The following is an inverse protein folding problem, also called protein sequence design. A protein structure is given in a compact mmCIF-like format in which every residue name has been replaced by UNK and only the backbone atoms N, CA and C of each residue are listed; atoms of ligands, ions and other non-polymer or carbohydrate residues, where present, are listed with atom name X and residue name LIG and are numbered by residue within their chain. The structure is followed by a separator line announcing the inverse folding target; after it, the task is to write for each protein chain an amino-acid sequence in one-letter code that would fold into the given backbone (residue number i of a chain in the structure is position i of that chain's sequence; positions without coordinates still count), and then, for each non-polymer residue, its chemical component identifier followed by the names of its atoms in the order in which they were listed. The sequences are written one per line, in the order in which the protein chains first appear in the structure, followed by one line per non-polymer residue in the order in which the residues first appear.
data_IF_993399716847
#
_entry.id   IF_993399716847
#
_cell.length_a   1.000
_cell.length_b   1.000
_cell.length_c   1.000
_cell.angle_alpha   90.00
_cell.angle_beta   90.00
_cell.angle_gamma   90.00
#
_symmetry.space_group_name_H-M   'P 1'
#
loop_
_entity.id
_entity.type
_entity.pdbx_description
1 polymer ?
#
# COMPACT_ATOMS: atom_id res chain seq x y z
N UNK A 1 19.41 -40.63 6.37
CA UNK A 1 19.66 -40.25 7.65
C UNK A 1 20.81 -39.15 7.92
N UNK A 2 21.32 -38.76 6.80
CA UNK A 2 21.64 -37.19 7.02
C UNK A 2 21.06 -36.01 6.17
N UNK A 3 19.75 -36.84 5.60
CA UNK A 3 19.19 -35.14 5.05
C UNK A 3 18.22 -34.52 6.65
N UNK A 4 17.93 -35.89 7.01
CA UNK A 4 16.58 -35.91 8.61
C UNK A 4 17.46 -35.09 9.25
N UNK A 5 18.94 -35.19 9.39
CA UNK A 5 19.77 -34.82 10.52
C UNK A 5 20.17 -33.02 10.09
N UNK A 6 20.05 -32.48 8.80
CA UNK A 6 20.21 -31.63 8.30
C UNK A 6 18.92 -30.51 8.49
N UNK A 7 17.77 -30.84 8.76
CA UNK A 7 16.53 -30.51 9.17
C UNK A 7 16.87 -30.88 10.01
N UNK A 8 16.51 -31.31 11.14
CA UNK A 8 16.70 -30.45 12.82
C UNK A 8 17.53 -29.65 12.82
N UNK A 9 19.06 -29.79 12.30
CA UNK A 9 20.26 -28.70 12.68
C UNK A 9 19.42 -27.26 12.16
N UNK A 10 19.24 -27.14 11.31
CA UNK A 10 18.64 -25.93 10.79
C UNK A 10 17.15 -25.55 11.34
N UNK A 11 16.36 -26.68 11.65
CA UNK A 11 15.47 -25.62 13.05
C UNK A 11 15.94 -25.77 14.14
N UNK A 12 16.64 -26.31 14.68
CA UNK A 12 16.87 -25.98 16.01
C UNK A 12 18.02 -24.76 15.82
N UNK A 13 19.11 -24.37 15.29
CA UNK A 13 19.36 -23.01 14.97
C UNK A 13 18.27 -21.51 14.80
N UNK A 14 17.29 -21.95 13.91
CA UNK A 14 16.43 -21.13 14.03
C UNK A 14 15.66 -21.06 14.99
N UNK A 15 15.19 -21.85 16.06
CA UNK A 15 15.02 -21.58 17.40
C UNK A 15 15.74 -20.97 18.41
N UNK A 16 16.89 -21.41 17.85
CA UNK A 16 17.54 -20.82 19.35
C UNK A 16 18.37 -19.27 18.67
N UNK A 17 18.37 -18.51 17.70
CA UNK A 17 18.29 -17.63 16.88
C UNK A 17 17.35 -16.11 17.11
N UNK A 18 15.65 -17.12 17.50
CA UNK A 18 14.99 -16.55 17.30
C UNK A 18 14.34 -16.18 19.14
N UNK A 19 15.44 -16.48 20.13
CA UNK A 19 15.11 -16.15 21.44
C UNK A 19 16.00 -14.50 21.51
N UNK A 20 15.27 -13.57 22.26
CA UNK A 20 16.06 -12.59 22.78
C UNK A 20 17.01 -12.74 23.43
N UNK A 21 18.05 -11.79 22.64
CA UNK A 21 19.49 -11.88 23.19
C UNK A 21 19.85 -11.40 24.81
N UNK A 22 18.62 -11.10 25.75
CA UNK A 22 19.05 -10.82 26.88
C UNK A 22 18.80 -12.08 27.69
N UNK A 23 18.03 -13.27 27.02
CA UNK A 23 17.75 -14.47 27.73
C UNK A 23 19.12 -14.97 27.42
N UNK A 24 19.82 -14.85 26.78
CA UNK A 24 21.26 -15.79 26.65
C UNK A 24 22.52 -15.25 26.78
N UNK A 25 22.71 -12.96 27.65
CA UNK A 25 23.38 -12.87 28.27
C UNK A 25 23.13 -13.11 29.88
N UNK A 26 21.73 -13.38 30.36
CA UNK A 26 21.02 -13.99 31.77
C UNK A 26 21.12 -15.30 32.08
N UNK A 27 21.49 -15.77 30.77
CA UNK A 27 21.88 -17.52 31.19
C UNK A 27 23.57 -17.52 31.33
N UNK A 28 24.24 -16.46 30.40
CA UNK A 28 25.56 -16.42 30.75
C UNK A 28 26.11 -15.79 32.27
N UNK A 29 25.60 -14.55 32.70
CA UNK A 29 25.69 -14.29 34.25
C UNK A 29 24.99 -15.12 35.36
N UNK A 30 24.04 -15.73 34.80
CA UNK A 30 23.52 -17.13 35.83
C UNK A 30 24.04 -18.22 35.88
N UNK A 31 24.71 -18.63 35.23
CA UNK A 31 25.72 -19.96 34.96
C UNK A 31 26.96 -19.23 35.93
N UNK A 32 27.51 -17.89 36.47
CA UNK A 32 28.71 -17.81 37.41
C UNK A 32 28.64 -18.75 38.74
N UNK A 33 27.45 -17.67 38.82
CA UNK A 33 27.07 -18.17 40.58
C UNK A 33 26.82 -19.95 40.96
N UNK A 34 26.33 -20.17 39.90
CA UNK A 34 26.59 -21.57 39.53
C UNK A 34 27.32 -22.65 39.95
N UNK A 35 28.47 -22.36 38.70
CA UNK A 35 29.66 -22.84 39.10
C UNK A 35 30.33 -22.52 40.48
N UNK A 36 30.74 -21.00 40.59
CA UNK A 36 31.11 -20.70 41.61
C UNK A 36 30.50 -21.86 43.13
N UNK A 37 29.25 -22.19 43.17
CA UNK A 37 28.93 -23.04 43.86
C UNK A 37 28.75 -24.43 43.94
N UNK A 38 28.93 -24.84 42.76
CA UNK A 38 30.05 -26.10 42.44
C UNK A 38 31.70 -26.65 42.92
N UNK A 39 31.90 -25.33 42.35
CA UNK A 39 33.61 -25.39 43.21
C UNK A 39 33.26 -25.24 44.61
N UNK A 40 33.03 -25.02 45.09
CA UNK A 40 32.37 -24.69 46.96
C UNK A 40 32.34 -25.70 47.46
N UNK A 41 31.91 -26.74 46.50
CA UNK A 41 31.81 -28.34 46.86
C UNK A 41 32.35 -28.95 46.82
N UNK A 42 33.55 -28.69 45.57
CA UNK A 42 34.46 -29.57 45.72
C UNK A 42 35.45 -29.10 46.84
N UNK A 43 36.52 -30.47 47.19
CA UNK A 43 37.26 -29.80 48.38
C UNK A 43 38.40 -28.89 47.68
N UNK A 44 39.07 -28.55 48.75
CA UNK A 44 39.93 -27.19 48.46
C UNK A 44 40.81 -27.83 47.79
N UNK A 45 41.51 -29.51 48.38
CA UNK A 45 42.73 -30.07 47.08
C UNK A 45 42.83 -30.00 45.69
N UNK A 46 41.52 -30.00 45.20
CA UNK A 46 41.43 -30.05 44.16
C UNK A 46 42.13 -29.08 43.07
N UNK A 47 42.12 -27.99 44.00
CA UNK A 47 42.86 -26.22 43.46
C UNK A 47 44.18 -26.16 43.75
N UNK A 48 44.80 -25.67 43.21
CA UNK A 48 45.95 -25.06 43.78
C UNK A 48 45.95 -23.57 43.91
N UNK A 49 45.87 -22.94 45.15
CA UNK A 49 45.08 -21.84 45.88
C UNK A 49 46.28 -20.91 46.17
N UNK A 50 46.48 -19.43 45.59
CA UNK A 50 47.88 -18.67 46.39
C UNK A 50 47.34 -18.63 48.19
N UNK A 51 48.79 -18.73 48.38
CA UNK A 51 49.17 -18.52 49.70
C UNK A 51 48.49 -17.52 50.38
N UNK A 52 47.41 -17.25 51.39
CA UNK A 52 46.60 -16.45 52.19
C UNK A 52 45.35 -16.05 51.57
N UNK A 53 44.81 -16.77 50.44
CA UNK A 53 43.33 -16.63 49.74
C UNK A 53 42.73 -17.38 50.23
N UNK A 54 41.24 -16.86 50.66
CA UNK A 54 39.46 -17.43 50.89
C UNK A 54 39.39 -18.54 49.60
N UNK A 55 38.41 -19.48 50.54
CA UNK A 55 38.04 -20.33 50.02
C UNK A 55 36.04 -20.47 50.20
N UNK A 56 35.77 -18.86 50.14
CA UNK A 56 34.48 -18.54 50.07
C UNK A 56 33.81 -18.35 49.22
N UNK A 57 32.83 -18.37 49.22
CA UNK A 57 32.19 -18.01 48.09
C UNK A 57 32.15 -16.74 46.90
N UNK A 58 33.02 -16.15 47.90
CA UNK A 58 33.72 -14.86 46.66
C UNK A 58 34.54 -15.08 45.86
N UNK A 59 35.29 -15.96 46.77
CA UNK A 59 36.96 -16.40 45.71
C UNK A 59 36.38 -16.97 44.75
N UNK A 60 35.23 -18.45 44.95
CA UNK A 60 35.00 -19.10 44.10
C UNK A 60 34.08 -18.14 42.69
N UNK A 61 33.24 -17.31 42.93
CA UNK A 61 32.75 -16.55 42.09
C UNK A 61 33.69 -15.84 41.54
N UNK A 62 35.00 -15.10 42.02
CA UNK A 62 35.85 -14.24 41.14
C UNK A 62 36.44 -15.44 40.11
N UNK A 63 36.60 -16.69 40.93
CA UNK A 63 37.38 -17.53 39.89
C UNK A 63 36.26 -17.89 38.64
N UNK A 64 35.39 -18.15 39.33
CA UNK A 64 34.11 -18.64 38.07
C UNK A 64 34.30 -17.39 37.27
N UNK A 65 33.95 -16.17 37.69
CA UNK A 65 33.93 -15.18 36.63
C UNK A 65 35.05 -15.13 35.78
N UNK A 66 36.17 -15.45 36.18
CA UNK A 66 37.73 -15.07 35.46
C UNK A 66 37.84 -16.24 34.28
N UNK A 67 37.05 -17.48 34.80
CA UNK A 67 37.05 -18.91 33.88
C UNK A 67 36.07 -18.45 32.90
N UNK A 68 34.80 -18.11 32.78
CA UNK A 68 33.76 -18.18 31.89
C UNK A 68 34.23 -16.86 31.32
N UNK A 69 34.74 -15.89 31.75
CA UNK A 69 34.97 -14.81 30.90
C UNK A 69 36.06 -15.17 29.99
N UNK A 70 36.88 -16.09 29.92
CA UNK A 70 38.27 -16.89 29.36
C UNK A 70 39.07 -15.95 29.63
N UNK A 71 39.45 -15.30 30.86
CA UNK A 71 40.29 -14.07 31.56
C UNK A 71 41.25 -15.21 31.94
N UNK A 72 41.37 -16.07 32.84
CA UNK A 72 41.97 -16.77 33.39
C UNK A 72 43.54 -16.11 33.99
N UNK A 73 43.84 -15.75 34.83
CA UNK A 73 44.34 -15.34 36.15
C UNK A 73 45.12 -16.50 36.35
N UNK A 74 45.11 -17.60 36.71
CA UNK A 74 46.14 -18.45 36.81
C UNK A 74 45.88 -18.63 38.14
N UNK A 75 45.65 -17.52 39.29
CA UNK A 75 45.49 -17.75 40.63
C UNK A 75 45.38 -18.72 41.08
N UNK A 76 43.74 -18.92 41.14
CA UNK A 76 43.31 -20.63 41.23
C UNK A 76 43.45 -21.55 40.11
N UNK A 77 43.89 -22.27 40.21
CA UNK A 77 44.00 -23.43 38.93
C UNK A 77 43.66 -24.58 39.40
N UNK A 78 42.97 -25.51 38.41
CA UNK A 78 42.49 -27.13 38.21
C UNK A 78 43.19 -27.57 38.76
N UNK A 79 43.73 -28.46 39.70
CA UNK A 79 44.95 -28.90 39.54
C UNK A 79 45.07 -30.79 39.55
N UNK A 80 43.41 -31.37 39.87
CA UNK A 80 43.34 -32.35 39.58
C UNK A 80 42.04 -32.92 38.82
N UNK A 81 41.80 -33.86 38.36
CA UNK A 81 40.84 -34.45 37.22
C UNK A 81 39.03 -33.82 37.39
N UNK A 82 38.74 -34.09 38.59
CA UNK A 82 37.05 -33.64 38.70
C UNK A 82 37.38 -31.64 38.44
N UNK A 83 37.97 -30.93 39.65
CA UNK A 83 37.94 -29.65 39.03
C UNK A 83 38.25 -29.28 37.71
N UNK A 84 39.29 -30.06 37.20
CA UNK A 84 39.45 -29.79 35.31
C UNK A 84 38.46 -30.15 34.40
N UNK A 85 37.33 -30.84 35.08
CA UNK A 85 36.84 -31.42 34.22
C UNK A 85 35.33 -30.36 34.61
N UNK A 86 34.72 -30.22 36.20
CA UNK A 86 34.15 -28.96 35.91
C UNK A 86 34.83 -27.78 35.26
N UNK A 87 36.00 -27.19 35.35
CA UNK A 87 36.08 -25.92 34.88
C UNK A 87 35.94 -25.82 33.51
N UNK A 88 36.29 -27.58 32.65
CA UNK A 88 36.10 -27.11 31.14
C UNK A 88 34.70 -27.27 30.50
N UNK A 89 34.06 -27.99 31.52
CA UNK A 89 32.45 -27.68 31.19
C UNK A 89 32.01 -25.87 31.51
N UNK A 90 32.25 -25.29 32.01
CA UNK A 90 32.16 -24.55 32.49
C UNK A 90 32.63 -23.15 31.29
N UNK A 91 33.73 -23.57 31.07
CA UNK A 91 34.23 -22.78 29.69
C UNK A 91 33.44 -23.20 28.28
N UNK A 92 33.01 -24.57 28.09
CA UNK A 92 32.29 -24.64 27.33
C UNK A 92 30.76 -24.35 27.22
N UNK A 93 30.31 -23.98 28.34
CA UNK A 93 28.63 -23.67 28.68
C UNK A 93 28.88 -22.09 28.56
N UNK A 94 30.32 -21.20 28.79
CA UNK A 94 29.92 -20.03 28.36
C UNK A 94 30.27 -19.81 27.07
N UNK A 95 31.16 -20.11 26.12
CA UNK A 95 31.72 -20.12 25.00
C UNK A 95 29.79 -20.31 24.47
N UNK A 96 29.28 -21.37 24.13
CA UNK A 96 28.28 -21.36 23.91
C UNK A 96 27.20 -20.38 24.07
N UNK A 97 26.95 -19.85 25.25
CA UNK A 97 26.08 -19.38 25.76
C UNK A 97 26.73 -17.59 25.02
N UNK A 98 27.57 -17.54 25.52
CA UNK A 98 28.36 -16.09 24.37
C UNK A 98 28.35 -16.12 22.77
N UNK A 99 28.45 -17.47 22.54
CA UNK A 99 28.06 -17.71 21.19
C UNK A 99 26.57 -17.64 20.24
N UNK A 100 25.68 -18.00 21.32
CA UNK A 100 24.14 -18.01 21.00
C UNK A 100 23.60 -16.26 21.17
N UNK A 101 24.54 -15.66 22.43
CA UNK A 101 23.99 -14.12 22.32
C UNK A 101 24.67 -13.79 20.80
N UNK A 102 25.75 -13.54 20.45
CA UNK A 102 26.04 -12.85 19.32
C UNK A 102 25.04 -13.15 18.16
N UNK A 103 25.03 -14.45 17.88
CA UNK A 103 24.34 -15.04 16.70
C UNK A 103 22.85 -14.71 17.08
N UNK A 104 22.39 -14.52 18.21
CA UNK A 104 21.16 -13.76 18.60
C UNK A 104 20.92 -11.98 18.02
N UNK A 105 21.91 -11.52 18.72
CA UNK A 105 22.28 -9.93 18.24
C UNK A 105 22.53 -9.53 16.94
N UNK A 106 22.77 -10.33 16.03
CA UNK A 106 23.21 -10.34 14.71
C UNK A 106 21.98 -10.26 13.57
N UNK A 107 20.88 -11.62 14.52
CA UNK A 107 19.69 -11.50 14.07
C UNK A 107 18.80 -10.62 14.24
N UNK A 108 18.52 -10.04 15.27
CA UNK A 108 17.73 -8.57 15.18
C UNK A 108 18.52 -7.69 14.44
N UNK A 109 19.98 -7.38 14.52
CA UNK A 109 20.14 -6.21 13.86
C UNK A 109 19.67 -6.55 12.08
N UNK A 110 20.22 -7.63 11.62
CA UNK A 110 19.47 -8.10 10.22
C UNK A 110 17.71 -7.48 10.27
N UNK A 111 17.45 -7.98 11.05
CA UNK A 111 15.72 -8.20 10.97
C UNK A 111 15.18 -6.58 10.94
N UNK A 112 15.95 -6.04 11.91
CA UNK A 112 15.46 -4.16 11.75
C UNK A 112 16.00 -3.51 10.89
N UNK A 113 17.14 -4.10 9.59
CA UNK A 113 18.06 -3.30 8.98
C UNK A 113 16.57 -3.90 7.45
N UNK A 114 16.44 -4.63 7.50
CA UNK A 114 15.65 -5.22 6.78
C UNK A 114 13.98 -4.39 6.91
N UNK A 115 13.90 -4.38 7.52
CA UNK A 115 12.02 -3.80 8.03
C UNK A 115 12.40 -2.52 7.51
N UNK A 116 13.48 -1.50 8.10
CA UNK A 116 13.84 0.09 7.76
C UNK A 116 14.16 -0.15 6.27
N UNK A 117 14.75 -0.95 5.48
CA UNK A 117 14.89 -0.90 4.29
C UNK A 117 13.91 -1.48 2.82
N UNK A 118 12.72 -1.89 3.98
CA UNK A 118 11.10 -2.23 3.35
C UNK A 118 10.51 -1.17 3.20
N UNK A 119 10.63 0.00 4.18
CA UNK A 119 9.82 0.85 4.72
C UNK A 119 10.56 2.16 3.72
N UNK A 120 11.46 1.81 4.05
CA UNK A 120 12.48 2.67 2.82
C UNK A 120 12.11 2.81 1.08
N UNK A 121 12.14 1.51 0.78
CA UNK A 121 11.71 1.32 -0.90
C UNK A 121 10.30 1.68 -1.07
N UNK A 122 9.21 1.11 -0.24
CA UNK A 122 7.76 1.76 0.34
C UNK A 122 7.61 3.29 0.01
N UNK A 123 8.22 3.68 0.01
CA UNK A 123 8.35 5.33 0.47
C UNK A 123 8.90 5.71 -0.84
N UNK A 124 10.08 5.42 -1.54
CA UNK A 124 11.04 5.58 -2.16
C UNK A 124 10.02 5.09 -3.73
N UNK A 125 8.95 4.01 -3.70
CA UNK A 125 8.01 3.52 -4.79
C UNK A 125 6.67 4.63 -4.66
N UNK A 126 6.33 5.21 -3.36
CA UNK A 126 5.25 6.28 -3.35
C UNK A 126 5.57 7.49 -3.95
N UNK A 127 6.87 8.04 -3.89
CA UNK A 127 7.85 8.84 -4.44
C UNK A 127 7.78 9.25 -5.84
N UNK A 128 8.01 7.85 -6.49
CA UNK A 128 8.40 7.75 -7.78
C UNK A 128 7.15 8.08 -8.37
N UNK A 129 5.64 6.89 -7.89
CA UNK A 129 4.64 6.64 -8.59
C UNK A 129 4.03 8.21 -8.53
N UNK A 130 4.19 8.97 -7.72
CA UNK A 130 3.13 9.82 -7.07
C UNK A 130 4.07 11.19 -7.96
N UNK A 131 5.03 11.04 -8.42
CA UNK A 131 5.82 12.21 -9.32
C UNK A 131 5.36 11.61 -11.02
N UNK A 132 5.35 10.47 -10.94
CA UNK A 132 4.46 10.09 -12.40
C UNK A 132 3.37 10.23 -13.26
N UNK A 133 2.64 10.27 -11.53
CA UNK A 133 0.94 10.81 -11.43
C UNK A 133 0.96 12.72 -11.66
N UNK A 134 1.74 13.48 -10.78
CA UNK A 134 1.74 14.47 -11.37
C UNK A 134 2.12 15.08 -12.70
N UNK A 135 2.82 14.05 -13.11
CA UNK A 135 3.40 14.35 -14.42
C UNK A 135 2.25 14.53 -15.71
N UNK A 136 1.72 13.33 -15.19
CA UNK A 136 0.23 12.88 -16.33
C UNK A 136 -1.36 13.66 -16.24
N UNK A 137 -1.11 13.96 -14.84
CA UNK A 137 -2.20 14.60 -14.21
C UNK A 137 -3.14 16.24 -15.22
N UNK A 138 -2.44 17.14 -15.22
CA UNK A 138 -2.84 17.95 -16.16
C UNK A 138 -3.77 17.41 -17.27
N UNK A 139 -3.36 16.52 -18.05
CA UNK A 139 -3.79 16.07 -19.48
C UNK A 139 -5.14 15.30 -18.79
N UNK A 140 -5.00 14.49 -17.95
CA UNK A 140 -6.08 13.89 -17.22
C UNK A 140 -7.24 15.11 -16.92
N UNK A 141 -6.66 15.70 -16.24
CA UNK A 141 -7.83 16.83 -15.18
C UNK A 141 -8.36 17.68 -16.70
N UNK A 142 -7.42 18.10 -17.58
CA UNK A 142 -8.08 18.57 -18.79
C UNK A 142 -9.52 17.75 -19.69
N UNK A 143 -8.94 16.27 -19.70
CA UNK A 143 -9.73 15.79 -20.43
C UNK A 143 -11.23 15.36 -19.51
N UNK A 144 -11.48 15.31 -18.26
CA UNK A 144 -12.12 15.05 -17.36
C UNK A 144 -13.32 16.60 -17.91
N UNK A 145 -12.24 17.70 -17.26
CA UNK A 145 -13.39 18.90 -17.26
C UNK A 145 -13.68 19.21 -18.95
N UNK A 146 -13.34 19.03 -19.96
CA UNK A 146 -13.72 18.56 -20.97
C UNK A 146 -14.80 17.91 -21.14
N UNK A 147 -15.14 16.85 -20.85
CA UNK A 147 -16.16 15.60 -20.39
C UNK A 147 -17.21 16.43 -19.73
N UNK A 148 -17.32 17.10 -18.78
CA UNK A 148 -18.05 17.67 -17.86
C UNK A 148 -18.48 19.07 -18.84
N UNK A 149 -17.76 19.98 -19.04
CA UNK A 149 -18.11 20.79 -20.07
C UNK A 149 -19.48 20.12 -20.88
N UNK A 150 -18.66 18.98 -21.40
CA UNK A 150 -20.10 18.26 -22.54
C UNK A 150 -21.26 17.76 -21.94
N UNK A 151 -21.34 16.98 -20.69
CA UNK A 151 -22.06 17.12 -19.78
C UNK A 151 -22.98 18.37 -19.72
N UNK A 152 -22.36 19.39 -19.24
CA UNK A 152 -23.06 20.52 -19.22
C UNK A 152 -24.14 20.96 -20.80
N UNK A 153 -23.38 20.87 -21.45
CA UNK A 153 -23.49 20.95 -22.69
C UNK A 153 -25.05 20.39 -23.26
N UNK A 154 -25.19 19.09 -23.00
CA UNK A 154 -26.11 17.90 -22.87
C UNK A 154 -26.99 18.41 -22.14
N UNK A 155 -26.67 18.49 -20.76
CA UNK A 155 -27.75 18.63 -19.73
C UNK A 155 -28.37 19.77 -19.34
N UNK A 156 -28.24 20.99 -20.33
CA UNK A 156 -28.73 22.13 -19.88
C UNK A 156 -29.39 22.53 -21.13
N UNK A 157 -30.78 23.02 -20.91
CA UNK A 157 -31.24 23.73 -22.23
C UNK A 157 -30.40 24.84 -22.53
N UNK A 158 -30.56 25.40 -24.18
CA UNK A 158 -29.96 26.45 -24.47
C UNK A 158 -30.06 27.84 -24.29
N UNK A 159 -31.70 27.94 -23.54
CA UNK A 159 -32.06 28.44 -22.72
C UNK A 159 -31.79 29.17 -21.37
N UNK A 160 -31.16 28.21 -20.74
CA UNK A 160 -30.69 28.47 -19.70
C UNK A 160 -29.18 28.53 -19.18
N UNK A 161 -28.98 28.09 -20.61
CA UNK A 161 -26.76 28.40 -20.73
C UNK A 161 -26.70 29.74 -20.33
N UNK A 162 -25.56 30.03 -19.40
CA UNK A 162 -25.35 30.86 -19.01
C UNK A 162 -23.53 31.13 -19.83
N UNK A 163 -23.07 32.48 -20.38
CA UNK A 163 -21.85 33.02 -20.74
C UNK A 163 -20.54 32.90 -20.02
N UNK A 164 -20.85 32.55 -18.69
CA UNK A 164 -19.79 32.98 -17.89
C UNK A 164 -18.93 31.36 -17.27
N UNK A 165 -19.80 30.82 -17.09
CA UNK A 165 -19.05 28.93 -16.64
C UNK A 165 -20.17 28.07 -16.97
N UNK A 166 -19.47 27.57 -17.82
CA UNK A 166 -20.25 26.18 -18.11
C UNK A 166 -19.79 25.05 -16.91
N UNK A 167 -20.87 25.09 -16.14
CA UNK A 167 -20.33 24.12 -15.18
C UNK A 167 -21.26 22.79 -15.05
N UNK A 168 -21.36 21.61 -15.13
CA UNK A 168 -22.10 20.67 -14.89
C UNK A 168 -22.73 20.46 -13.71
N UNK A 169 -24.29 20.63 -13.95
CA UNK A 169 -25.20 20.56 -12.73
C UNK A 169 -25.43 19.24 -12.26
N UNK A 170 -25.31 18.59 -11.24
CA UNK A 170 -25.59 16.63 -10.90
C UNK A 170 -27.12 16.89 -10.84
N UNK A 171 -27.62 18.10 -10.03
CA UNK A 171 -28.86 17.73 -9.63
C UNK A 171 -30.21 17.83 -11.50
N UNK A 172 -29.53 18.01 -12.48
CA UNK A 172 -30.02 17.84 -13.78
C UNK A 172 -31.52 16.81 -14.01
N UNK A 173 -32.14 17.57 -14.50
CA UNK A 173 -33.74 16.55 -14.71
C UNK A 173 -34.16 15.71 -15.61
N UNK A 174 -34.17 14.79 -16.65
CA UNK A 174 -34.39 13.97 -17.73
C UNK A 174 -35.08 15.26 -19.14
N UNK A 175 -35.69 16.49 -18.43
CA UNK A 175 -36.35 17.14 -19.45
C UNK A 175 -35.41 18.54 -20.09
N UNK A 176 -34.23 18.45 -19.19
CA UNK A 176 -33.05 19.52 -19.28
C UNK A 176 -32.53 18.73 -20.89
N UNK A 177 -32.21 17.85 -20.93
CA UNK A 177 -31.99 17.41 -22.38
C UNK A 177 -32.50 17.38 -23.27
N UNK A 178 -33.65 18.08 -23.30
CA UNK A 178 -34.83 18.78 -24.84
C UNK A 178 -33.23 19.04 -25.58
N UNK A 179 -31.92 19.68 -25.65
CA UNK A 179 -31.36 20.72 -26.91
C UNK A 179 -30.91 19.58 -26.92
N UNK A 180 -29.85 18.09 -26.67
CA UNK A 180 -29.22 17.20 -27.04
C UNK A 180 -28.66 17.28 -28.29
N UNK A 181 -29.41 17.26 -29.05
CA UNK A 181 -28.98 17.50 -30.51
C UNK A 181 -28.60 18.49 -31.51
N UNK A 182 -28.60 20.15 -30.30
CA UNK A 182 -28.39 21.17 -30.84
C UNK A 182 -27.01 21.13 -30.57
N UNK A 183 -26.05 21.89 -31.57
CA UNK A 183 -24.86 22.58 -31.54
C UNK A 183 -24.66 22.51 -29.86
N UNK A 184 -23.00 22.27 -29.25
CA UNK A 184 -22.63 22.78 -27.74
C UNK A 184 -23.41 23.85 -26.88
N UNK A 185 -22.84 24.38 -28.27
CA UNK A 185 -22.13 26.37 -27.58
C UNK A 185 -21.00 26.61 -26.68
N UNK A 186 -20.29 25.58 -26.46
CA UNK A 186 -19.13 25.98 -25.44
C UNK A 186 -18.24 26.43 -26.91
N UNK A 187 -17.10 27.81 -25.79
CA UNK A 187 -16.38 28.44 -26.45
C UNK A 187 -15.34 27.72 -27.44
N UNK A 188 -15.08 26.47 -26.54
CA UNK A 188 -13.84 25.92 -27.08
C UNK A 188 -14.26 25.12 -28.19
N UNK A 189 -15.35 24.94 -28.45
CA UNK A 189 -16.01 24.26 -29.81
C UNK A 189 -17.12 24.42 -30.52
N UNK A 190 -15.66 24.05 -31.93
CA UNK A 190 -16.19 25.41 -33.08
C UNK A 190 -16.87 24.38 -33.74
N UNK A 191 -17.28 23.14 -33.76
CA UNK A 191 -18.27 22.45 -34.40
C UNK A 191 -19.63 22.41 -34.56
N UNK A 192 -20.36 22.27 -35.62
CA UNK A 192 -21.76 22.63 -35.82
C UNK A 192 -21.96 21.26 -35.73
N UNK A 193 -21.69 20.36 -34.35
CA UNK A 193 -22.06 18.91 -34.39
C UNK A 193 -23.12 18.94 -33.57
N UNK A 194 -23.94 17.88 -33.38
CA UNK A 194 -24.86 17.86 -31.92
C UNK A 194 -23.94 17.54 -30.47
N UNK A 195 -24.27 18.49 -29.56
CA UNK A 195 -23.91 18.18 -28.18
C UNK A 195 -23.45 16.96 -27.65
N UNK A 196 -24.38 15.71 -27.88
CA UNK A 196 -24.48 14.47 -27.86
C UNK A 196 -23.19 13.73 -28.44
N UNK A 197 -23.09 13.96 -29.53
CA UNK A 197 -22.19 12.99 -30.30
C UNK A 197 -20.39 13.56 -29.64
N UNK A 198 -21.07 15.22 -29.66
CA UNK A 198 -19.54 15.49 -29.20
C UNK A 198 -19.17 15.12 -27.34
N UNK A 199 -19.95 15.13 -26.61
CA UNK A 199 -19.97 14.17 -25.24
C UNK A 199 -19.16 13.00 -25.52
N UNK A 200 -20.34 11.97 -26.19
CA UNK A 200 -19.81 10.81 -26.48
C UNK A 200 -18.51 10.50 -27.16
N UNK A 201 -18.13 11.30 -27.90
CA UNK A 201 -17.11 11.07 -28.44
C UNK A 201 -15.54 11.32 -26.86
N UNK A 202 -16.38 12.88 -26.26
CA UNK A 202 -15.17 13.35 -25.47
C UNK A 202 -15.21 11.93 -24.44
N UNK A 203 -16.28 11.38 -24.28
CA UNK A 203 -16.24 10.16 -22.85
C UNK A 203 -15.46 8.93 -23.20
N UNK A 204 -15.23 8.72 -24.41
CA UNK A 204 -14.74 7.50 -25.41
C UNK A 204 -13.03 8.30 -25.32
N UNK A 205 -12.30 9.28 -25.29
CA UNK A 205 -11.20 9.62 -25.37
C UNK A 205 -10.92 9.84 -24.04
N UNK A 206 -11.99 10.22 -23.44
CA UNK A 206 -11.73 10.17 -21.73
C UNK A 206 -11.28 9.08 -20.91
N UNK A 207 -12.12 7.98 -21.67
CA UNK A 207 -11.54 6.53 -20.73
C UNK A 207 -10.63 5.87 -21.65
N UNK A 208 -9.83 6.36 -22.45
CA UNK A 208 -9.11 6.02 -22.98
C UNK A 208 -7.90 6.53 -22.59
N UNK A 209 -7.95 7.79 -21.45
CA UNK A 209 -7.06 8.63 -21.03
C UNK A 209 -7.04 7.72 -19.66
N UNK A 210 -8.09 7.35 -18.89
CA UNK A 210 -7.91 6.87 -17.51
C UNK A 210 -7.25 5.31 -17.88
N UNK A 211 -7.66 5.09 -18.78
CA UNK A 211 -6.90 3.59 -18.91
C UNK A 211 -5.54 3.33 -19.35
N UNK A 212 -4.90 4.76 -19.98
CA UNK A 212 -3.51 4.49 -20.13
C UNK A 212 -3.28 5.38 -18.75
N UNK A 213 -3.35 5.76 -18.07
CA UNK A 213 -3.37 6.53 -16.65
C UNK A 213 -2.99 5.46 -15.62
N UNK A 214 -4.13 4.67 -15.63
CA UNK A 214 -3.80 2.87 -15.32
C UNK A 214 -2.65 2.01 -15.18
N UNK A 215 -2.25 2.01 -16.76
CA UNK A 215 -1.25 1.49 -17.04
C UNK A 215 0.11 2.20 -17.11
N UNK A 216 0.44 3.18 -16.78
CA UNK A 216 1.58 4.53 -16.62
C UNK A 216 1.96 4.83 -15.29
N UNK A 217 1.09 4.21 -14.25
CA UNK A 217 1.56 5.05 -12.77
C UNK A 217 1.01 3.91 -11.71
N UNK A 218 0.85 3.30 -11.11
CA UNK A 218 0.79 2.36 -9.80
C UNK A 218 -0.26 3.25 -9.36
N UNK A 219 -1.54 2.74 -9.68
CA UNK A 219 -2.79 3.40 -9.01
C UNK A 219 -3.37 2.62 -7.83
N UNK A 220 -2.12 1.32 -6.91
CA UNK A 220 -2.69 0.82 -6.53
C UNK A 220 -2.37 1.39 -4.53
N UNK A 221 -1.92 2.64 -5.15
CA UNK A 221 -1.38 3.28 -4.06
C UNK A 221 -2.75 4.45 -3.35
N UNK A 222 -3.72 4.60 -4.68
CA UNK A 222 -4.81 5.52 -4.02
C UNK A 222 -5.70 4.73 -5.03
N UNK A 223 -6.22 3.93 -4.04
CA UNK A 223 -7.68 3.11 -4.30
C UNK A 223 -8.83 3.42 -4.76
N UNK A 224 -9.44 5.01 -4.36
CA UNK A 224 -10.75 5.87 -4.84
C UNK A 224 -9.78 6.09 -6.18
N UNK A 225 -9.05 6.17 -6.70
CA UNK A 225 -8.69 6.66 -7.49
C UNK A 225 -8.78 5.64 -8.87
N UNK A 226 -8.37 4.55 -8.74
CA UNK A 226 -8.33 3.47 -9.46
C UNK A 226 -10.11 2.90 -9.60
N UNK A 227 -10.80 2.76 -9.01
CA UNK A 227 -11.90 2.56 -8.35
C UNK A 227 -12.98 3.01 -9.58
N UNK A 228 -12.58 4.50 -9.19
CA UNK A 228 -13.42 5.39 -9.93
C UNK A 228 -12.64 5.15 -11.83
N UNK A 229 -11.76 5.35 -11.78
CA UNK A 229 -10.68 4.99 -13.07
C UNK A 229 -12.22 3.85 -14.00
N UNK A 230 -11.71 3.08 -13.45
CA UNK A 230 -12.31 1.83 -13.67
C UNK A 230 -13.68 1.66 -13.84
N UNK A 231 -14.68 2.22 -12.79
CA UNK A 231 -16.42 2.56 -13.06
C UNK A 231 -16.27 3.65 -14.11
N UNK A 232 -15.71 4.42 -14.44
CA UNK A 232 -15.67 4.97 -15.81
C UNK A 232 -15.48 4.47 -16.92
N UNK A 233 -14.58 3.66 -16.67
CA UNK A 233 -14.39 2.54 -18.37
C UNK A 233 -15.23 2.01 -18.37
N UNK A 234 -15.60 1.19 -17.50
CA UNK A 234 -17.01 0.03 -17.57
C UNK A 234 -18.50 0.47 -18.02
N UNK A 235 -18.07 1.90 -17.58
CA UNK A 235 -19.69 3.08 -18.15
C UNK A 235 -19.38 3.12 -19.12
N UNK A 236 -18.59 3.45 -20.29
CA UNK A 236 -18.39 4.11 -21.44
C UNK A 236 -18.39 2.36 -22.33
N UNK A 237 -17.91 1.70 -21.63
CA UNK A 237 -17.90 0.01 -22.59
C UNK A 237 -19.15 -0.55 -22.25
N UNK A 238 -20.38 0.16 -21.07
CA UNK A 238 -21.36 -0.90 -21.24
C UNK A 238 -22.99 0.17 -22.14
N UNK A 239 -21.89 1.49 -22.29
CA UNK A 239 -23.39 2.01 -23.18
C UNK A 239 -23.44 1.85 -24.20
N UNK A 240 -24.16 1.45 -25.01
CA UNK A 240 -24.99 0.84 -25.86
C UNK A 240 -25.46 1.78 -27.18
N UNK A 241 -25.83 2.76 -26.85
CA UNK A 241 -26.33 4.05 -27.67
C UNK A 241 -25.62 4.93 -28.28
N UNK A 242 -24.78 4.37 -28.40
CA UNK A 242 -23.86 5.46 -29.20
C UNK A 242 -24.10 5.60 -30.94
N UNK A 243 -24.34 4.28 -31.50
CA UNK A 243 -24.43 4.70 -33.01
C UNK A 243 -25.68 5.46 -33.11
N UNK A 244 -27.17 5.35 -32.18
CA UNK A 244 -28.65 5.60 -32.41
C UNK A 244 -28.01 7.08 -32.19
N UNK A 245 -27.74 7.71 -31.19
CA UNK A 245 -27.45 8.92 -30.61
C UNK A 245 -26.79 10.10 -31.42
N UNK A 246 -25.63 9.13 -32.19
CA UNK A 246 -24.44 9.52 -32.94
C UNK A 246 -25.22 10.25 -34.32
N UNK A 247 -26.17 9.03 -34.68
CA UNK A 247 -26.84 10.16 -36.39
C UNK A 247 -27.97 10.62 -35.20
N UNK A 248 -28.13 11.71 -37.05
CA UNK A 248 -28.75 12.78 -36.74
C UNK A 248 -30.59 12.50 -36.63
N UNK A 249 -31.18 12.82 -36.02
CA UNK A 249 -32.77 11.77 -35.92
C UNK A 249 -33.27 12.66 -36.90
N UNK A 250 -34.07 12.16 -37.88
CA UNK A 250 -34.72 12.40 -39.10
C UNK A 250 -35.98 13.44 -38.70
N UNK A 251 -36.24 13.46 -37.08
CA UNK A 251 -37.55 13.82 -35.98
C UNK A 251 -36.77 14.48 -35.33
N UNK A 252 -35.84 15.06 -35.04
CA UNK A 252 -35.22 16.02 -34.05
C UNK A 252 -36.31 16.70 -32.87
N UNK A 253 -36.97 17.46 -33.58
CA UNK A 253 -38.87 18.26 -32.95
C UNK A 253 -39.35 17.71 -32.16
N UNK A 254 -39.48 16.04 -32.70
CA UNK A 254 -40.64 15.52 -31.94
C UNK A 254 -39.39 14.97 -30.77
N UNK A 255 -38.73 14.32 -31.05
CA UNK A 255 -38.22 13.92 -29.87
C UNK A 255 -37.90 14.70 -28.74
N UNK A 256 -37.49 15.93 -29.00
CA UNK A 256 -37.54 17.23 -28.07
C UNK A 256 -38.38 17.56 -27.45
N UNK A 257 -40.02 17.42 -28.12
CA UNK A 257 -40.95 17.38 -27.48
C UNK A 257 -41.31 16.37 -26.32
N UNK A 258 -41.15 15.37 -26.81
CA UNK A 258 -40.93 13.56 -25.39
C UNK A 258 -40.43 13.86 -24.63
N UNK A 259 -38.95 14.45 -24.82
CA UNK A 259 -38.23 14.87 -23.44
C UNK A 259 -38.95 15.90 -23.06
N UNK A 260 -39.37 16.83 -23.40
CA UNK A 260 -39.79 18.02 -22.56
C UNK A 260 -41.11 17.78 -21.89
N UNK A 261 -41.98 17.10 -22.10
CA UNK A 261 -43.35 16.19 -21.74
C UNK A 261 -42.82 14.77 -20.89
N UNK A 262 -41.76 14.28 -20.48
CA UNK A 262 -41.57 13.74 -19.71
C UNK A 262 -41.24 14.04 -18.32
N UNK A 263 -41.85 13.77 -17.16
CA UNK A 263 -41.75 14.36 -16.04
C UNK A 263 -41.21 13.09 -14.95
N UNK A 264 -39.87 13.92 -14.02
CA UNK A 264 -39.33 12.69 -13.60
C UNK A 264 -37.77 12.14 -13.75
N UNK A 265 -37.80 10.73 -13.36
CA UNK A 265 -36.93 9.95 -13.55
C UNK A 265 -36.78 8.99 -14.59
N UNK A 266 -36.84 9.18 -15.65
CA UNK A 266 -37.44 7.98 -16.89
C UNK A 266 -37.15 6.39 -16.23
N UNK A 267 -38.01 5.83 -16.24
CA UNK A 267 -38.55 4.16 -16.35
C UNK A 267 -38.56 3.68 -17.68
N UNK A 268 -37.54 3.49 -18.55
CA UNK A 268 -37.99 3.22 -19.89
C UNK A 268 -37.66 1.64 -20.04
N UNK A 269 -37.95 0.69 -20.82
CA UNK A 269 -38.05 -0.40 -20.91
C UNK A 269 -37.51 -0.80 -22.54
N UNK A 270 -36.29 -1.58 -23.02
CA UNK A 270 -35.90 -1.08 -23.71
C UNK A 270 -36.22 -1.26 -25.39
N UNK A 271 -37.71 -1.40 -25.63
CA UNK A 271 -38.22 -1.43 -27.07
C UNK A 271 -38.60 0.68 -26.70
N UNK A 272 -38.74 1.08 -26.14
CA UNK A 272 -39.47 2.64 -25.92
C UNK A 272 -38.31 3.53 -26.82
N UNK A 273 -39.25 4.02 -27.89
CA UNK A 273 -38.26 5.49 -28.51
C UNK A 273 -37.06 6.59 -27.87
N UNK A 274 -37.91 6.83 -26.66
CA UNK A 274 -36.78 7.32 -25.93
C UNK A 274 -35.67 6.19 -24.57
N UNK A 275 -35.73 5.41 -24.94
CA UNK A 275 -34.17 4.57 -24.10
C UNK A 275 -32.99 5.22 -24.68
N UNK A 276 -32.49 5.45 -26.05
CA UNK A 276 -31.24 5.72 -26.05
C UNK A 276 -30.90 7.53 -25.06
N UNK A 277 -31.76 7.72 -24.60
CA UNK A 277 -32.01 9.10 -24.41
C UNK A 277 -32.32 8.90 -22.85
N UNK A 278 -32.85 8.12 -22.43
CA UNK A 278 -32.75 7.59 -20.94
C UNK A 278 -31.69 6.70 -20.41
N UNK A 279 -31.10 5.80 -21.82
CA UNK A 279 -29.29 5.58 -21.21
C UNK A 279 -28.75 6.38 -21.26
N UNK A 280 -28.47 7.49 -21.91
CA UNK A 280 -27.54 8.91 -21.90
C UNK A 280 -27.97 9.81 -20.71
N UNK A 281 -29.18 9.49 -20.27
CA UNK A 281 -29.63 10.50 -18.61
C UNK A 281 -28.59 9.76 -17.42
N UNK A 282 -28.99 7.96 -17.56
CA UNK A 282 -28.13 7.35 -16.53
C UNK A 282 -26.71 7.64 -16.68
N UNK A 283 -26.10 7.22 -17.74
CA UNK A 283 -25.03 7.27 -18.09
C UNK A 283 -23.83 8.70 -17.89
N UNK A 284 -24.61 10.11 -18.31
CA UNK A 284 -23.87 11.06 -17.59
C UNK A 284 -23.82 11.33 -15.86
N UNK A 285 -25.29 10.61 -15.19
CA UNK A 285 -25.40 11.06 -14.22
C UNK A 285 -24.26 10.17 -13.40
N UNK A 286 -23.73 9.07 -13.65
CA UNK A 286 -22.88 7.88 -12.86
C UNK A 286 -21.48 8.28 -13.36
N UNK A 287 -21.27 8.45 -14.67
CA UNK A 287 -20.05 8.89 -15.62
C UNK A 287 -19.35 10.44 -14.55
N UNK A 288 -20.58 11.52 -14.62
CA UNK A 288 -19.78 13.19 -14.56
C UNK A 288 -19.79 12.67 -13.09
N UNK A 289 -20.51 11.66 -12.01
CA UNK A 289 -20.09 12.37 -10.50
C UNK A 289 -18.67 11.35 -10.64
N UNK A 290 -18.42 10.40 -11.37
CA UNK A 290 -16.98 9.78 -11.24
C UNK A 290 -16.46 10.76 -11.69
N UNK A 291 -16.54 12.02 -12.68
CA UNK A 291 -15.64 12.24 -13.22
C UNK A 291 -15.44 13.14 -12.40
N UNK A 292 -16.10 13.84 -11.55
CA UNK A 292 -15.77 15.21 -10.48
C UNK A 292 -15.46 14.69 -8.75
N UNK A 293 -15.49 13.28 -8.48
CA UNK A 293 -14.70 12.61 -7.72
C UNK A 293 -13.26 12.20 -7.99
N UNK A 294 -12.91 11.74 -9.64
CA UNK A 294 -11.56 11.74 -9.94
C UNK A 294 -10.57 13.17 -10.02
N UNK A 295 -11.12 14.31 -10.56
CA UNK A 295 -11.09 15.71 -10.26
C UNK A 295 -10.28 15.91 -8.84
N UNK A 296 -11.41 16.05 -8.15
CA UNK A 296 -11.20 15.66 -6.56
C UNK A 296 -10.35 15.39 -5.78
N UNK A 297 -10.28 13.64 -6.46
CA UNK A 297 -8.59 12.71 -5.48
C UNK A 297 -7.54 13.38 -6.26
N UNK A 298 -7.42 13.22 -8.00
CA UNK A 298 -6.18 13.75 -8.36
C UNK A 298 -5.93 15.20 -7.74
N UNK A 299 -6.27 16.15 -7.58
CA UNK A 299 -6.23 17.66 -7.08
C UNK A 299 -5.66 17.09 -5.54
N UNK A 300 -6.50 16.64 -4.69
CA UNK A 300 -5.82 16.10 -3.57
C UNK A 300 -4.37 15.49 -3.51
N UNK A 301 -3.99 14.60 -4.29
CA UNK A 301 -2.44 13.99 -4.25
C UNK A 301 -1.85 15.02 -4.78
N UNK A 302 -2.15 15.96 -5.47
CA UNK A 302 -1.17 17.27 -5.43
C UNK A 302 -0.94 18.43 -4.48
N UNK A 303 -1.88 18.69 -3.74
CA UNK A 303 -1.76 19.63 -2.59
C UNK A 303 -1.61 18.77 -1.18
N UNK A 304 -1.26 17.47 -1.66
CA UNK A 304 -0.85 16.68 -0.36
C UNK A 304 0.51 17.08 0.40
N UNK A 305 1.27 17.60 1.45
CA UNK A 305 2.65 17.87 1.44
C UNK A 305 3.00 16.53 1.52
N UNK A 306 4.72 16.60 1.03
CA UNK A 306 5.56 15.82 1.15
C UNK A 306 5.98 14.88 2.09
#
# INVERSE_FOLDING_TARGET
MLHTLSVKTRHFFHVVSNVRPIVWIGLYVALTPVFALIYMWLPDSQFRIPDGAGTDFGSWLYYSIVTITTLGFGDYTPAHGWAQAVTAVEVMCGLISLGFFLNAVGSMKSEIDVESEIERQRAVHYASEREKLLKIMPSVLHNLNMFLAYCYAVTTPVTKRKDTEARYDPDFAFRDMTDLFKPSGLPFDRSRRPAVERLLKSASHTSLVLDSLQARVDLTLWQDIVDDCFAFVANCQMFSSTDTLSEKPQVEAELSRAIAATPGEPEFKADDELYPVAELYYFIKDSASLAMKLETALTAVATSPR
#
